data_IF_340455315184
#
_entry.id   IF_340455315184
#
_cell.length_a   1.000
_cell.length_b   1.000
_cell.length_c   1.000
_cell.angle_alpha   90.00
_cell.angle_beta   90.00
_cell.angle_gamma   90.00
#
_symmetry.space_group_name_H-M   'P 1'
#
loop_
_entity.id
_entity.type
_entity.pdbx_description
1 polymer ?
#
# COMPACT_ATOMS: atom_id res chain seq x y z
N UNK A 1 26.93 -2.71 -8.15
CA UNK A 1 25.60 -2.56 -8.49
C UNK A 1 25.54 -1.76 -6.60
N UNK A 2 25.22 -1.09 -6.12
CA UNK A 2 25.01 -0.73 -4.49
C UNK A 2 24.00 -0.97 -4.33
N UNK A 3 24.09 -1.94 -3.31
CA UNK A 3 22.25 -2.70 -3.12
C UNK A 3 21.34 -1.64 -2.29
N UNK A 4 22.02 0.05 -1.89
CA UNK A 4 21.28 1.28 -1.04
C UNK A 4 21.05 1.70 -1.74
N UNK A 5 21.05 2.03 -3.05
CA UNK A 5 20.19 3.07 -4.27
C UNK A 5 18.79 2.79 -4.08
N UNK A 6 18.03 3.83 -4.47
CA UNK A 6 16.59 3.70 -4.63
C UNK A 6 15.48 2.74 -5.18
N UNK A 7 16.40 2.05 -5.67
CA UNK A 7 16.24 0.47 -6.26
C UNK A 7 15.24 -0.33 -5.02
N UNK A 8 16.29 -0.48 -3.67
CA UNK A 8 15.78 -1.54 -2.90
C UNK A 8 14.19 -0.90 -2.41
N UNK A 9 14.27 0.86 -1.81
CA UNK A 9 13.07 1.06 -1.29
C UNK A 9 11.69 0.47 -2.07
N UNK A 10 11.77 0.99 -4.18
CA UNK A 10 11.03 -0.15 -4.62
C UNK A 10 10.64 -1.33 -4.41
N UNK A 11 11.63 -2.38 -4.30
CA UNK A 11 11.42 -3.54 -4.14
C UNK A 11 10.79 -3.62 -2.45
N UNK A 12 11.08 -3.21 -1.70
CA UNK A 12 10.48 -3.56 -0.68
C UNK A 12 8.90 -2.65 -0.44
N UNK A 13 8.99 -2.08 -1.10
CA UNK A 13 7.37 -0.90 -1.14
C UNK A 13 6.50 -1.29 -2.16
N UNK A 14 6.88 -2.48 -3.09
CA UNK A 14 5.96 -3.29 -3.97
C UNK A 14 5.13 -4.60 -3.18
N UNK A 15 5.62 -5.32 -2.28
CA UNK A 15 4.67 -6.14 -1.38
C UNK A 15 3.62 -5.20 -0.34
N UNK A 16 4.37 -4.35 -0.10
CA UNK A 16 3.11 -3.93 0.95
C UNK A 16 1.97 -2.99 0.05
N UNK A 17 2.71 -2.80 -1.11
CA UNK A 17 1.48 -1.91 -2.50
C UNK A 17 0.31 -2.97 -2.90
N UNK A 18 1.06 -4.25 -3.13
CA UNK A 18 0.23 -5.51 -3.31
C UNK A 18 -0.66 -6.08 -2.34
N UNK A 19 -0.19 -5.81 -1.31
CA UNK A 19 -1.14 -6.09 0.18
C UNK A 19 -2.06 -5.17 0.41
N UNK A 20 -2.10 -3.96 0.72
CA UNK A 20 -2.89 -2.98 0.43
C UNK A 20 -4.18 -2.68 -0.92
N UNK A 21 -3.57 -2.96 -2.48
CA UNK A 21 -4.57 -3.18 -3.07
C UNK A 21 -5.46 -4.52 -3.02
N UNK A 22 -4.48 -5.65 -2.76
CA UNK A 22 -6.06 -6.61 -2.35
C UNK A 22 -6.72 -6.94 -1.11
N UNK A 23 -6.35 -6.24 -0.47
CA UNK A 23 -7.62 -5.83 1.01
C UNK A 23 -8.37 -4.64 0.15
N UNK A 24 -8.28 -4.21 -0.23
CA UNK A 24 -9.04 -3.02 -1.33
C UNK A 24 -9.93 -4.04 -2.56
N UNK A 25 -9.74 -4.72 -2.76
CA UNK A 25 -10.34 -5.84 -4.09
C UNK A 25 -11.29 -6.69 -3.20
N UNK A 26 -10.59 -7.19 -2.27
CA UNK A 26 -11.40 -8.17 -0.88
C UNK A 26 -12.82 -7.62 -0.40
N UNK A 27 -12.50 -6.00 0.21
CA UNK A 27 -13.14 -5.54 0.82
C UNK A 27 -14.48 -5.07 -0.01
N UNK A 28 -13.86 -4.60 -1.48
CA UNK A 28 -14.61 -3.94 -2.63
C UNK A 28 -15.74 -5.23 -2.76
N UNK A 29 -15.28 -6.43 -3.19
CA UNK A 29 -16.15 -7.67 -3.26
C UNK A 29 -16.78 -8.14 -2.01
N UNK A 30 -16.20 -7.33 -1.01
CA UNK A 30 -17.13 -8.10 0.54
C UNK A 30 -18.53 -6.95 0.25
N UNK A 31 -18.30 -5.33 0.05
CA UNK A 31 -19.20 -4.50 -0.31
C UNK A 31 -20.37 -4.44 -1.25
N UNK A 32 -19.84 -5.48 -2.33
CA UNK A 32 -21.21 -5.55 -3.62
C UNK A 32 -21.57 -6.60 -2.79
N UNK A 33 -21.22 -7.71 -1.96
CA UNK A 33 -22.03 -8.74 -1.62
C UNK A 33 -22.84 -8.41 -0.59
N UNK A 34 -23.04 -7.21 0.00
CA UNK A 34 -23.92 -6.64 1.00
C UNK A 34 -23.25 -6.83 2.11
N UNK A 35 -21.61 -7.13 2.42
CA UNK A 35 -21.29 -7.49 3.55
C UNK A 35 -20.77 -6.33 4.16
N UNK A 36 -21.33 -5.30 5.03
CA UNK A 36 -20.74 -4.37 5.96
C UNK A 36 -19.27 -4.18 6.34
N UNK A 37 -18.98 -5.72 6.43
CA UNK A 37 -17.35 -5.56 7.26
C UNK A 37 -16.41 -5.37 5.65
N UNK A 38 -16.94 -5.48 4.92
CA UNK A 38 -15.85 -4.97 3.53
C UNK A 38 -15.09 -3.55 3.61
N UNK A 39 -16.36 -2.68 3.79
CA UNK A 39 -16.14 -1.42 4.20
C UNK A 39 -14.93 -0.98 5.05
N UNK A 40 -14.56 -1.57 6.04
CA UNK A 40 -13.55 -1.69 6.30
C UNK A 40 -12.35 -2.20 6.11
N UNK A 41 -12.37 -3.43 4.94
CA UNK A 41 -11.29 -3.73 4.86
C UNK A 41 -10.94 -2.64 3.42
N UNK A 42 -11.52 -2.56 3.04
CA UNK A 42 -11.42 -0.66 2.11
C UNK A 42 -10.93 0.15 2.61
N UNK A 43 -11.05 0.17 3.65
CA UNK A 43 -10.83 1.48 4.68
C UNK A 43 -9.18 1.14 5.09
N UNK A 44 -8.97 0.00 5.85
CA UNK A 44 -7.68 -0.13 6.36
C UNK A 44 -7.00 -0.36 4.28
N UNK A 45 -6.95 -1.13 3.44
CA UNK A 45 -6.17 -0.80 1.99
C UNK A 45 -5.75 0.54 1.91
N UNK A 46 -6.74 1.34 1.85
CA UNK A 46 -6.81 2.59 1.80
C UNK A 46 -5.37 3.71 2.48
N UNK A 47 -6.08 3.55 3.68
CA UNK A 47 -4.70 3.75 4.63
C UNK A 47 -3.24 3.52 4.50
N UNK A 48 -3.43 2.26 3.71
CA UNK A 48 -2.00 1.04 3.74
C UNK A 48 -1.31 1.85 2.63
N UNK A 49 -2.11 2.05 1.76
CA UNK A 49 -1.55 3.18 0.22
C UNK A 49 -1.00 3.95 0.69
N UNK A 50 -1.83 4.76 1.67
CA UNK A 50 -1.46 6.50 2.18
C UNK A 50 -0.12 6.15 2.49
N UNK A 51 -0.10 5.35 3.73
CA UNK A 51 1.45 5.17 4.39
C UNK A 51 2.15 4.66 3.57
N UNK A 52 1.98 3.40 2.37
CA UNK A 52 3.45 3.51 1.50
C UNK A 52 3.31 5.08 0.60
N UNK A 53 2.80 5.62 0.45
CA UNK A 53 2.83 6.92 -0.43
C UNK A 53 3.63 7.50 0.22
N UNK A 54 3.36 7.77 1.77
CA UNK A 54 4.06 8.71 2.96
C UNK A 54 5.77 8.27 3.13
N UNK A 55 5.87 7.18 2.89
CA UNK A 55 7.11 6.38 3.04
C UNK A 55 7.60 6.63 1.97
N UNK A 56 7.31 6.30 0.69
CA UNK A 56 8.07 6.78 -0.44
C UNK A 56 8.49 8.37 -0.70
N UNK A 57 7.38 9.10 -0.49
CA UNK A 57 7.81 10.82 -0.35
C UNK A 57 9.57 10.80 0.88
N UNK A 58 8.80 10.26 2.12
CA UNK A 58 10.21 10.64 3.13
C UNK A 58 11.28 10.40 2.43
N UNK A 59 11.25 8.87 2.32
CA UNK A 59 12.79 8.20 1.83
C UNK A 59 13.19 8.49 0.23
N UNK A 60 12.35 9.47 -0.41
CA UNK A 60 13.06 9.98 -1.72
C UNK A 60 13.27 11.60 -1.47
N UNK A 61 12.43 12.08 -0.68
CA UNK A 61 12.80 13.53 -0.16
C UNK A 61 13.80 13.96 0.74
N UNK A 62 14.64 12.69 1.16
CA UNK A 62 15.55 13.07 2.54
C UNK A 62 16.89 12.61 1.91
N UNK A 63 16.65 11.96 0.54
CA UNK A 63 17.96 11.91 -0.40
C UNK A 63 18.96 13.05 -1.30
N UNK A 64 18.26 13.95 -1.33
CA UNK A 64 18.70 15.13 -1.78
C UNK A 64 19.78 16.01 -1.11
#
# INVERSE_FOLDING_TARGET
>A
MSVTGPQLLYMILILPTLFGLALIGEGTNKVIHEEWYGLISVLFGMIFIGVVILIFIFFSAGTN
#
